data_IF_000929273920
#
_entry.id   IF_000929273920
#
_cell.length_a   1.000
_cell.length_b   1.000
_cell.length_c   1.000
_cell.angle_alpha   90.00
_cell.angle_beta   90.00
_cell.angle_gamma   90.00
#
_symmetry.space_group_name_H-M   'P 1'
#
loop_
_entity.id
_entity.type
_entity.pdbx_description
1 polymer ?
#
# COMPACT_ATOMS: atom_id res chain seq x y z
N UNK A 1 5.79 17.77 -36.17
CA UNK A 1 5.87 17.28 -34.76
C UNK A 1 6.85 16.03 -34.40
N UNK A 2 7.85 15.12 -35.77
CA UNK A 2 8.82 14.70 -35.57
C UNK A 2 10.57 15.82 -34.66
N UNK A 3 10.50 16.73 -35.25
CA UNK A 3 11.32 17.32 -35.56
C UNK A 3 11.65 18.51 -33.76
N UNK A 4 10.29 18.68 -33.25
CA UNK A 4 9.95 19.24 -31.93
C UNK A 4 10.72 17.73 -31.07
N UNK A 5 10.26 16.73 -31.07
CA UNK A 5 10.79 15.24 -30.36
C UNK A 5 11.85 15.39 -30.28
N UNK A 6 12.42 15.33 -31.55
CA UNK A 6 14.08 14.99 -31.62
C UNK A 6 14.61 16.42 -30.80
N UNK A 7 14.26 18.16 -31.32
CA UNK A 7 14.97 18.36 -30.22
C UNK A 7 14.87 18.51 -28.64
N UNK A 8 13.48 18.19 -27.99
CA UNK A 8 13.37 17.74 -27.00
C UNK A 8 14.29 16.80 -26.35
N UNK A 9 14.42 15.28 -27.05
CA UNK A 9 15.02 14.52 -26.60
C UNK A 9 16.77 14.68 -26.62
N UNK A 10 17.12 15.95 -27.46
CA UNK A 10 18.62 15.94 -27.69
C UNK A 10 19.08 16.94 -26.08
N UNK A 11 17.75 17.68 -25.88
CA UNK A 11 18.42 18.83 -24.90
C UNK A 11 18.08 18.24 -23.64
N UNK A 12 17.36 16.76 -23.33
CA UNK A 12 17.09 15.98 -22.46
C UNK A 12 18.62 15.29 -22.36
N UNK A 13 18.88 14.57 -23.16
CA UNK A 13 20.52 13.72 -23.03
C UNK A 13 21.57 15.39 -22.99
N UNK A 14 21.63 16.04 -23.49
CA UNK A 14 22.58 17.08 -23.24
C UNK A 14 22.24 17.42 -21.82
N UNK A 15 21.24 17.45 -21.12
CA UNK A 15 20.95 17.85 -19.32
C UNK A 15 21.59 16.75 -18.66
N UNK A 16 21.45 15.63 -18.87
CA UNK A 16 21.82 14.42 -18.21
C UNK A 16 23.65 13.95 -18.36
N UNK A 17 23.88 14.51 -19.67
CA UNK A 17 25.40 14.60 -20.03
C UNK A 17 26.15 15.22 -19.14
N UNK A 18 25.50 16.91 -19.35
CA UNK A 18 26.38 18.04 -18.72
C UNK A 18 25.82 17.46 -16.68
N UNK A 19 25.07 17.65 -16.36
CA UNK A 19 24.47 17.18 -14.52
C UNK A 19 25.76 16.04 -14.91
N UNK A 20 25.92 14.99 -15.12
CA UNK A 20 26.81 13.62 -15.03
C UNK A 20 28.62 14.30 -14.83
N UNK A 21 28.44 15.09 -15.85
CA UNK A 21 29.95 15.70 -16.34
C UNK A 21 30.57 16.54 -15.28
N UNK A 22 29.54 17.16 -14.22
CA UNK A 22 30.09 18.39 -13.20
C UNK A 22 30.25 17.15 -12.03
N UNK A 23 28.94 16.16 -12.02
CA UNK A 23 29.52 15.25 -10.50
C UNK A 23 30.75 14.59 -10.87
N UNK A 24 31.41 13.93 -12.43
CA UNK A 24 32.45 13.39 -12.58
C UNK A 24 33.57 13.95 -11.78
N UNK A 25 33.51 15.65 -11.50
CA UNK A 25 34.69 16.01 -11.53
C UNK A 25 34.86 16.02 -9.56
N UNK A 26 34.24 15.41 -9.07
CA UNK A 26 33.91 14.56 -7.68
C UNK A 26 33.28 13.75 -6.80
N UNK A 27 33.72 12.35 -8.05
CA UNK A 27 32.63 11.16 -7.63
C UNK A 27 32.42 10.73 -6.63
N UNK A 28 33.41 10.73 -5.65
CA UNK A 28 33.13 10.20 -4.33
C UNK A 28 32.71 11.26 -3.33
N UNK A 29 32.30 12.28 -3.83
CA UNK A 29 31.57 12.81 -2.69
C UNK A 29 30.07 12.68 -3.02
N UNK A 30 29.67 12.40 -4.04
CA UNK A 30 27.90 11.98 -4.84
C UNK A 30 27.34 11.14 -4.05
N UNK A 31 26.86 11.35 -2.69
CA UNK A 31 26.06 10.53 -2.35
C UNK A 31 24.46 10.46 -2.57
N UNK A 32 24.00 11.16 -3.99
CA UNK A 32 22.45 11.47 -4.14
C UNK A 32 22.51 11.54 -5.44
N UNK A 33 21.89 10.58 -6.46
CA UNK A 33 21.73 11.40 -8.05
C UNK A 33 20.46 11.18 -8.38
N UNK A 34 20.02 12.16 -9.16
CA UNK A 34 18.76 11.80 -9.18
C UNK A 34 18.85 12.18 -10.82
N UNK A 35 18.18 10.97 -11.77
CA UNK A 35 17.77 11.19 -12.82
C UNK A 35 16.47 11.04 -13.34
N UNK A 36 15.59 11.49 -12.67
CA UNK A 36 14.24 11.29 -12.90
C UNK A 36 13.85 12.08 -14.29
N UNK A 37 12.87 11.60 -15.08
CA UNK A 37 12.41 12.01 -16.25
C UNK A 37 13.49 12.00 -17.10
N UNK A 38 14.41 11.18 -17.68
CA UNK A 38 15.51 11.55 -18.42
C UNK A 38 15.46 10.57 -19.77
N UNK A 39 14.19 10.38 -19.96
CA UNK A 39 13.92 9.16 -20.89
C UNK A 39 15.08 7.95 -21.40
N UNK A 40 15.31 7.65 -19.92
CA UNK A 40 16.56 6.81 -20.26
C UNK A 40 16.29 5.59 -20.75
N UNK A 41 16.99 5.30 -21.73
CA UNK A 41 16.23 3.67 -22.40
C UNK A 41 17.30 2.51 -21.46
N UNK A 42 18.71 3.02 -21.25
CA UNK A 42 19.51 2.09 -20.68
C UNK A 42 20.37 3.38 -19.63
N UNK A 43 20.77 2.87 -18.40
CA UNK A 43 21.62 3.11 -17.22
C UNK A 43 22.88 3.79 -17.74
N UNK A 44 23.40 5.47 -17.49
CA UNK A 44 24.27 5.37 -18.20
C UNK A 44 25.64 4.93 -17.28
N UNK A 45 27.06 4.42 -18.35
CA UNK A 45 27.75 3.88 -17.37
C UNK A 45 28.51 4.87 -16.93
N UNK A 46 28.61 6.43 -16.66
CA UNK A 46 29.07 7.48 -15.91
C UNK A 46 28.90 6.76 -14.49
N UNK A 47 27.45 6.69 -14.06
CA UNK A 47 26.70 6.87 -12.62
C UNK A 47 27.76 5.54 -11.86
N UNK A 48 28.20 4.79 -12.29
CA UNK A 48 28.92 3.70 -11.81
C UNK A 48 30.97 4.44 -10.80
N UNK A 49 30.59 5.42 -11.50
CA UNK A 49 32.06 6.05 -11.19
C UNK A 49 31.71 6.72 -9.29
N UNK A 50 30.53 6.08 -9.23
CA UNK A 50 29.74 7.23 -7.79
C UNK A 50 29.94 6.33 -6.62
N UNK A 51 31.14 5.96 -5.98
CA UNK A 51 30.60 4.66 -5.09
C UNK A 51 30.27 4.68 -4.15
N UNK A 52 30.06 6.38 -3.52
CA UNK A 52 29.67 6.27 -1.96
C UNK A 52 28.40 6.73 -2.25
N UNK A 53 27.42 6.13 -3.16
CA UNK A 53 26.24 6.52 -3.18
C UNK A 53 25.42 5.68 -3.05
N UNK A 54 24.62 6.71 -2.38
CA UNK A 54 23.60 6.25 -1.13
C UNK A 54 21.90 6.14 -1.40
N UNK A 55 21.74 7.08 -2.40
CA UNK A 55 20.18 7.14 -3.21
C UNK A 55 20.49 7.35 -4.46
N UNK A 56 19.80 6.67 -5.21
CA UNK A 56 19.57 6.73 -7.02
C UNK A 56 17.77 6.71 -7.04
N UNK A 57 18.01 8.21 -8.17
CA UNK A 57 16.57 8.20 -8.55
C UNK A 57 16.57 7.64 -10.10
N UNK A 58 15.75 7.07 -10.59
CA UNK A 58 16.13 6.59 -11.97
C UNK A 58 14.17 6.98 -12.69
N UNK A 59 13.30 7.41 -11.78
CA UNK A 59 11.99 6.86 -11.95
C UNK A 59 11.50 8.08 -13.22
N UNK A 60 10.64 7.34 -13.97
CA UNK A 60 9.86 8.05 -14.85
C UNK A 60 10.77 8.19 -16.23
N UNK A 61 11.17 6.95 -16.03
CA UNK A 61 12.36 6.32 -17.52
C UNK A 61 11.93 5.61 -18.56
N UNK A 62 12.38 4.40 -18.90
CA UNK A 62 12.08 3.74 -20.58
C UNK A 62 13.08 2.53 -19.85
N UNK A 63 13.66 2.36 -18.83
CA UNK A 63 14.59 1.35 -18.57
C UNK A 63 14.00 -0.02 -18.37
N UNK A 64 14.34 -1.27 -19.07
CA UNK A 64 13.72 -2.55 -19.69
C UNK A 64 14.45 -3.11 -18.04
N UNK A 65 16.26 -3.08 -18.03
CA UNK A 65 16.69 -3.88 -17.41
C UNK A 65 17.40 -2.66 -16.34
N UNK A 66 18.67 -3.49 -15.89
CA UNK A 66 19.72 -3.23 -15.23
C UNK A 66 21.01 -3.93 -15.25
N UNK A 67 21.63 -3.34 -15.74
CA UNK A 67 23.67 -3.68 -16.05
C UNK A 67 23.90 -4.48 -14.28
N UNK A 68 25.20 -5.82 -15.04
CA UNK A 68 25.52 -6.41 -13.56
C UNK A 68 26.00 -5.73 -13.01
N UNK A 69 26.72 -4.03 -13.44
CA UNK A 69 27.67 -3.06 -13.10
C UNK A 69 27.07 -2.53 -11.24
N UNK A 70 25.38 -2.53 -11.69
CA UNK A 70 25.00 -2.06 -10.08
C UNK A 70 25.51 -3.03 -9.18
N UNK A 71 25.88 -4.04 -8.55
CA UNK A 71 26.50 -4.76 -7.77
C UNK A 71 27.41 -3.83 -7.16
N UNK A 72 28.11 -3.05 -8.10
CA UNK A 72 28.83 -2.08 -7.12
C UNK A 72 28.62 -0.93 -6.33
N UNK A 73 26.97 -0.76 -6.48
CA UNK A 73 26.01 -0.06 -5.51
C UNK A 73 26.38 -0.21 -3.71
N UNK A 74 27.33 -0.78 -3.25
CA UNK A 74 27.30 -1.12 -1.78
C UNK A 74 26.94 -0.53 -0.86
N UNK A 75 26.66 0.66 -1.39
CA UNK A 75 26.41 1.68 -0.23
C UNK A 75 25.25 2.31 -0.25
N UNK A 76 23.90 1.36 -1.19
CA UNK A 76 23.02 2.11 -1.64
C UNK A 76 21.78 1.36 -0.79
N UNK A 77 20.64 2.81 -0.09
CA UNK A 77 20.16 2.58 0.69
C UNK A 77 18.69 2.63 0.11
N UNK A 78 18.31 3.65 -1.17
CA UNK A 78 17.39 4.05 -1.35
C UNK A 78 17.49 3.95 -3.13
N UNK A 79 16.37 3.26 -3.43
CA UNK A 79 16.84 3.09 -5.29
C UNK A 79 14.93 3.03 -5.91
N UNK A 80 14.97 4.26 -6.38
CA UNK A 80 13.71 4.34 -7.24
C UNK A 80 13.61 4.28 -8.36
N UNK A 81 12.93 3.24 -8.83
CA UNK A 81 12.58 2.77 -10.71
C UNK A 81 11.33 2.84 -10.68
N UNK A 82 10.72 3.61 -10.16
CA UNK A 82 8.97 3.67 -10.30
C UNK A 82 8.79 4.29 -11.87
N UNK A 83 7.60 3.91 -12.45
CA UNK A 83 7.64 4.60 -13.96
C UNK A 83 8.48 4.15 -15.28
N UNK A 84 9.15 2.99 -15.37
CA UNK A 84 9.73 2.16 -15.69
C UNK A 84 9.02 1.17 -16.52
N UNK A 85 9.76 0.15 -17.36
CA UNK A 85 9.22 -0.81 -18.53
C UNK A 85 9.60 -2.06 -18.15
N UNK A 86 10.40 -2.59 -16.59
CA UNK A 86 10.33 -3.23 -16.09
C UNK A 86 9.66 -4.68 -16.42
N UNK A 87 9.29 -5.37 -16.86
CA UNK A 87 8.35 -6.78 -16.94
C UNK A 87 8.72 -7.85 -15.71
N UNK A 88 9.98 -7.84 -15.26
CA UNK A 88 10.60 -8.56 -13.75
C UNK A 88 11.30 -8.21 -13.32
N UNK A 89 11.25 -8.15 -11.92
CA UNK A 89 12.45 -7.72 -10.93
C UNK A 89 14.08 -8.07 -11.47
N UNK A 90 14.66 -7.16 -11.31
CA UNK A 90 16.35 -7.53 -12.38
C UNK A 90 16.95 -8.50 -10.71
N UNK A 91 17.10 -9.37 -11.25
CA UNK A 91 17.97 -10.20 -10.15
C UNK A 91 19.34 -9.73 -9.01
N UNK A 92 19.90 -8.65 -9.93
CA UNK A 92 20.79 -7.80 -9.51
C UNK A 92 20.66 -7.09 -8.56
N UNK A 93 19.10 -6.60 -8.36
CA UNK A 93 18.89 -6.29 -6.83
C UNK A 93 18.52 -6.62 -5.65
N UNK A 94 18.70 -8.21 -5.73
CA UNK A 94 19.03 -8.88 -4.94
C UNK A 94 20.50 -9.12 -4.19
N UNK A 95 21.13 -8.56 -4.86
CA UNK A 95 22.47 -8.41 -4.33
C UNK A 95 22.82 -7.14 -3.96
N UNK A 96 22.01 -6.34 -3.19
CA UNK A 96 21.78 -4.84 -2.62
C UNK A 96 21.19 -4.49 -1.24
N UNK A 97 21.79 -5.79 -0.63
CA UNK A 97 21.75 -6.03 0.79
C UNK A 97 21.49 -4.77 1.40
N UNK A 98 22.29 -3.58 1.29
CA UNK A 98 21.74 -2.18 2.17
C UNK A 98 20.81 -1.45 1.90
N UNK A 99 19.85 -1.75 0.99
CA UNK A 99 18.71 -1.39 0.69
C UNK A 99 17.66 -1.35 1.66
N UNK A 100 17.14 0.05 2.19
CA UNK A 100 16.43 0.51 3.11
C UNK A 100 15.23 0.79 2.29
N UNK A 101 14.84 1.11 1.14
CA UNK A 101 13.83 2.16 0.32
C UNK A 101 13.94 1.12 -0.98
N UNK A 102 12.95 0.27 -1.61
CA UNK A 102 12.91 -0.02 -3.13
C UNK A 102 11.41 0.55 -3.24
N UNK A 103 11.62 0.87 -4.83
CA UNK A 103 10.46 1.38 -5.73
C UNK A 103 10.31 0.86 -7.12
N UNK A 104 9.36 0.12 -7.42
CA UNK A 104 9.16 -0.43 -8.21
C UNK A 104 7.88 -0.60 -8.84
N UNK A 105 7.32 1.04 -8.34
CA UNK A 105 5.70 1.00 -8.59
C UNK A 105 5.69 1.48 -10.26
N UNK A 106 4.62 1.64 -10.93
CA UNK A 106 3.95 1.75 -12.06
C UNK A 106 5.20 1.43 -12.83
N UNK A 107 5.44 -0.38 -12.91
CA UNK A 107 6.11 -1.15 -14.01
C UNK A 107 4.68 -2.30 -14.83
N UNK A 108 5.48 -3.14 -15.01
CA UNK A 108 5.20 -3.98 -16.28
C UNK A 108 5.43 -5.80 -15.29
N UNK A 109 5.71 -5.22 -14.08
CA UNK A 109 5.85 -6.69 -12.79
C UNK A 109 5.05 -7.84 -12.75
N UNK A 110 5.11 -9.39 -13.15
CA UNK A 110 3.98 -10.01 -13.17
C UNK A 110 4.59 -10.94 -11.75
N UNK A 111 5.62 -11.39 -11.33
CA UNK A 111 6.18 -12.48 -10.35
C UNK A 111 7.39 -11.31 -9.40
N UNK A 112 7.05 -11.43 -8.40
CA UNK A 112 8.26 -11.44 -7.26
C UNK A 112 8.91 -12.20 -6.67
N UNK A 113 9.93 -12.83 -7.32
CA UNK A 113 10.91 -13.83 -7.53
C UNK A 113 11.16 -14.10 -5.65
N UNK A 114 11.67 -15.81 -5.22
CA UNK A 114 11.82 -15.78 -4.23
C UNK A 114 12.48 -15.02 -3.01
N UNK A 115 14.04 -14.65 -4.14
CA UNK A 115 15.05 -13.71 -4.18
C UNK A 115 14.47 -12.51 -3.40
N UNK A 116 13.51 -11.82 -3.35
CA UNK A 116 13.10 -10.51 -2.93
C UNK A 116 13.12 -10.91 -1.11
N UNK A 117 13.58 -11.50 -0.50
CA UNK A 117 13.77 -12.22 1.06
C UNK A 117 15.41 -11.74 1.67
N UNK A 118 15.87 -11.71 0.31
CA UNK A 118 17.30 -11.77 0.67
C UNK A 118 17.68 -9.93 0.63
N UNK A 119 16.90 -8.62 0.83
CA UNK A 119 16.68 -7.94 0.88
C UNK A 119 16.26 -7.17 2.28
N UNK A 120 16.78 -8.33 3.08
CA UNK A 120 16.23 -7.82 4.70
C UNK A 120 16.40 -6.58 5.82
N UNK A 121 16.98 -5.89 5.08
CA UNK A 121 17.44 -4.14 5.39
C UNK A 121 15.61 -3.62 4.85
N UNK A 122 15.25 -3.98 4.19
CA UNK A 122 13.97 -3.48 3.33
C UNK A 122 13.62 -2.70 4.74
N UNK A 123 12.81 -1.71 4.67
CA UNK A 123 12.10 -0.80 5.33
C UNK A 123 10.30 -0.21 4.42
N UNK A 124 11.02 -0.13 3.26
CA UNK A 124 9.70 0.23 2.42
C UNK A 124 10.21 -0.09 1.08
N UNK A 125 8.31 -1.36 0.84
CA UNK A 125 9.00 -1.91 -0.90
C UNK A 125 7.40 -0.92 -1.27
N UNK A 126 7.35 -0.81 -2.74
CA UNK A 126 6.79 -0.28 -3.10
C UNK A 126 6.57 -1.01 -4.63
N UNK A 127 6.04 -2.04 -4.68
CA UNK A 127 4.95 -2.51 -6.29
C UNK A 127 3.60 -1.98 -6.52
N UNK A 128 3.41 -1.24 -6.44
CA UNK A 128 2.00 -0.62 -6.61
C UNK A 128 1.97 -0.43 -8.37
N UNK A 129 0.80 -0.40 -8.87
CA UNK A 129 0.66 -0.68 -10.29
C UNK A 129 1.72 -1.24 -11.20
N UNK A 130 1.38 -2.82 -10.91
CA UNK A 130 2.17 -3.67 -12.01
C UNK A 130 1.01 -4.90 -12.30
N UNK A 131 1.69 -6.01 -12.43
CA UNK A 131 1.06 -7.10 -12.95
C UNK A 131 0.89 -8.08 -12.23
N UNK A 132 1.52 -8.26 -11.17
CA UNK A 132 1.40 -9.10 -9.85
C UNK A 132 0.84 -9.64 -9.66
N UNK A 133 0.66 -10.91 -9.60
CA UNK A 133 -0.69 -12.21 -9.15
C UNK A 133 -0.30 -12.72 -7.87
N UNK A 134 0.99 -13.16 -7.79
CA UNK A 134 1.35 -13.72 -6.29
C UNK A 134 2.32 -12.71 -5.34
N UNK A 135 2.58 -13.31 -4.31
CA UNK A 135 3.29 -12.83 -3.34
C UNK A 135 4.39 -13.97 -3.02
N UNK A 136 5.91 -14.49 -3.11
CA UNK A 136 6.13 -15.29 -2.48
C UNK A 136 6.10 -15.81 -1.05
N UNK A 137 6.34 -16.70 -0.36
CA UNK A 137 6.23 -16.99 1.12
C UNK A 137 7.83 -16.27 1.40
N UNK A 138 8.68 -16.23 0.31
CA UNK A 138 9.92 -15.52 1.66
C UNK A 138 9.61 -13.74 1.56
N UNK A 139 8.54 -13.24 1.47
CA UNK A 139 8.06 -11.80 1.80
C UNK A 139 8.02 -11.60 3.05
N UNK A 140 7.71 -12.85 4.10
CA UNK A 140 7.86 -12.59 5.50
C UNK A 140 9.09 -12.48 6.24
N UNK A 141 10.52 -13.18 5.29
CA UNK A 141 11.97 -12.45 5.29
C UNK A 141 12.55 -11.60 5.68
N UNK A 142 11.54 -10.23 5.45
CA UNK A 142 11.53 -8.87 5.40
C UNK A 142 11.40 -8.03 6.94
N UNK A 143 11.73 -8.76 7.68
CA UNK A 143 11.41 -8.39 9.38
C UNK A 143 11.76 -6.85 9.63
N UNK A 144 12.41 -6.39 8.71
CA UNK A 144 12.52 -4.31 8.91
C UNK A 144 11.29 -3.86 8.28
N UNK A 145 10.23 -4.43 7.71
CA UNK A 145 9.36 -3.92 6.26
C UNK A 145 8.28 -3.23 7.35
N UNK A 146 8.34 -1.67 6.99
CA UNK A 146 7.44 -0.94 7.63
C UNK A 146 6.15 -0.76 6.81
N UNK A 147 6.54 -0.41 5.17
CA UNK A 147 5.79 -0.10 4.54
C UNK A 147 5.14 -1.12 3.31
N UNK A 148 4.33 -1.49 2.74
CA UNK A 148 4.03 -2.51 1.60
C UNK A 148 3.63 -2.00 1.33
N UNK A 149 3.45 -1.55 0.20
CA UNK A 149 2.62 -1.38 -1.58
C UNK A 149 2.23 -2.04 -2.55
N UNK A 150 1.66 -2.56 -2.33
CA UNK A 150 0.90 -3.82 -3.54
C UNK A 150 -0.25 -3.48 -3.80
N UNK A 151 -1.37 -2.09 -4.09
CA UNK A 151 -2.17 -2.00 -4.65
C UNK A 151 -2.09 -1.61 -6.35
N UNK A 152 -3.19 -1.70 -6.60
CA UNK A 152 -3.27 -1.97 -8.52
C UNK A 152 -2.13 -3.28 -9.03
N UNK A 153 -2.64 -4.33 -8.53
CA UNK A 153 -2.02 -5.34 -9.16
C UNK A 153 -3.73 -6.54 -9.45
N UNK A 154 -3.11 -8.11 -9.64
CA UNK A 154 -3.56 -8.78 -10.19
C UNK A 154 -3.83 -9.84 -8.87
N UNK A 155 -3.02 -9.78 -7.38
CA UNK A 155 -3.28 -10.43 -6.33
C UNK A 155 -4.18 -11.27 -6.01
N UNK A 156 -4.22 -11.96 -6.05
CA UNK A 156 -5.45 -12.96 -5.70
C UNK A 156 -5.54 -13.99 -4.30
N UNK A 157 -4.37 -13.73 -3.54
CA UNK A 157 -4.10 -13.81 -2.16
C UNK A 157 -2.85 -13.54 -1.63
N UNK A 158 -2.87 -13.66 -0.13
CA UNK A 158 -1.80 -13.28 0.59
C UNK A 158 -1.03 -14.71 1.16
N UNK A 159 0.02 -14.71 1.09
CA UNK A 159 0.67 -15.77 2.03
C UNK A 159 0.49 -15.50 3.43
N UNK A 160 0.78 -16.88 4.11
CA UNK A 160 0.74 -16.96 5.54
C UNK A 160 2.16 -15.97 5.93
N UNK A 161 3.14 -16.61 5.42
CA UNK A 161 4.31 -15.56 5.66
C UNK A 161 3.89 -13.87 5.91
N UNK A 162 3.00 -13.86 5.92
CA UNK A 162 2.67 -11.84 5.53
C UNK A 162 2.74 -11.69 7.27
N UNK A 163 1.90 -12.46 8.20
CA UNK A 163 1.72 -12.00 9.62
C UNK A 163 3.63 -12.42 10.25
N UNK A 164 4.73 -12.43 9.81
CA UNK A 164 5.65 -12.45 9.83
C UNK A 164 6.54 -11.35 9.79
N UNK A 165 5.53 -10.52 8.94
CA UNK A 165 6.31 -8.70 9.28
C UNK A 165 6.10 -8.19 9.86
N UNK A 166 6.49 -8.36 11.15
CA UNK A 166 5.95 -7.61 12.79
C UNK A 166 6.09 -6.17 12.95
N UNK A 167 6.83 -5.53 12.03
CA UNK A 167 7.27 -4.19 12.11
C UNK A 167 6.55 -3.45 11.03
N UNK A 168 5.65 -4.39 10.75
CA UNK A 168 4.80 -3.41 9.46
C UNK A 168 3.35 -2.33 10.06
N UNK A 169 3.61 -1.55 9.60
CA UNK A 169 3.26 -0.73 9.69
C UNK A 169 1.83 -0.02 9.08
N UNK A 170 2.44 0.04 7.36
CA UNK A 170 1.19 0.27 6.46
C UNK A 170 1.31 -0.66 5.41
N UNK A 171 -0.05 -1.06 5.16
CA UNK A 171 0.02 -2.09 4.44
C UNK A 171 -1.42 -1.67 2.86
N UNK A 172 -0.78 -1.50 2.23
CA UNK A 172 -1.53 -1.00 0.74
C UNK A 172 -1.94 -2.09 -0.23
N UNK A 173 -3.44 -2.78 -0.33
CA UNK A 173 -3.81 -3.52 -0.84
C UNK A 173 -4.89 -3.69 -1.92
N UNK A 174 -5.46 -2.56 -2.06
CA UNK A 174 -6.36 -1.98 -2.70
C UNK A 174 -6.47 -2.11 -4.36
N UNK A 175 -7.51 -2.43 -4.92
CA UNK A 175 -7.43 -2.27 -6.30
C UNK A 175 -6.88 -3.73 -6.77
N UNK A 176 -7.29 -4.76 -6.13
CA UNK A 176 -6.57 -6.59 -6.65
C UNK A 176 -7.67 -7.42 -6.76
N UNK A 177 -7.39 -9.09 -6.64
CA UNK A 177 -8.43 -9.81 -6.86
C UNK A 177 -8.20 -10.60 -5.15
N UNK A 178 -8.19 -9.65 -4.59
CA UNK A 178 -7.83 -11.14 -3.06
C UNK A 178 -9.74 -11.34 -2.41
N UNK A 179 -10.11 -12.55 -2.23
CA UNK A 179 -11.21 -12.87 -1.92
C UNK A 179 -11.42 -13.47 0.10
N UNK A 180 -10.36 -13.31 0.09
CA UNK A 180 -9.58 -13.25 1.48
C UNK A 180 -8.19 -12.67 1.95
N UNK A 181 -8.45 -12.58 3.54
CA UNK A 181 -7.10 -12.29 4.00
C UNK A 181 -6.57 -13.11 4.97
N UNK A 182 -5.34 -13.93 4.89
CA UNK A 182 -5.03 -14.81 5.95
C UNK A 182 -5.19 -14.68 7.40
N UNK A 183 -5.20 -15.67 8.25
CA UNK A 183 -5.34 -15.35 9.97
C UNK A 183 -4.14 -15.13 10.35
N UNK A 184 -3.09 -15.43 9.60
CA UNK A 184 -1.66 -14.91 10.23
C UNK A 184 -1.73 -13.11 9.79
N UNK A 185 -2.71 -12.50 9.11
CA UNK A 185 -2.47 -11.00 9.36
C UNK A 185 -2.63 -10.27 10.41
N UNK A 186 -3.77 -11.21 11.94
CA UNK A 186 -3.60 -10.17 12.90
C UNK A 186 -2.26 -10.61 14.32
N UNK A 187 -1.10 -11.42 13.37
CA UNK A 187 0.77 -11.12 13.38
C UNK A 187 0.89 -9.88 13.38
N UNK A 188 0.42 -8.97 12.96
CA UNK A 188 0.78 -7.62 12.53
C UNK A 188 0.85 -7.04 13.27
N UNK A 189 1.18 -6.76 15.00
CA UNK A 189 0.82 -6.04 15.40
C UNK A 189 1.24 -4.24 15.43
N UNK A 190 1.92 -4.06 15.17
CA UNK A 190 2.50 -2.50 14.53
C UNK A 190 1.39 -2.18 13.48
N UNK A 191 0.59 -2.82 13.29
CA UNK A 191 -0.30 -2.21 11.70
C UNK A 191 -1.22 -1.34 12.46
N UNK A 192 -0.82 -0.12 11.65
CA UNK A 192 -2.13 1.25 12.01
C UNK A 192 -2.66 1.40 10.69
N UNK A 193 -2.47 1.20 9.53
CA UNK A 193 -2.99 1.30 8.34
C UNK A 193 -3.12 0.11 7.53
N UNK A 194 -4.52 -0.51 7.19
CA UNK A 194 -4.76 -1.52 6.61
C UNK A 194 -5.61 -0.79 5.33
N UNK A 195 -5.45 -0.63 3.72
CA UNK A 195 -5.89 -0.66 2.96
C UNK A 195 -6.25 -1.63 2.01
N UNK A 196 -7.68 -2.52 2.26
CA UNK A 196 -7.93 -3.42 1.00
C UNK A 196 -9.57 -3.25 0.29
N UNK A 197 -9.57 -2.06 0.42
CA UNK A 197 -10.84 -1.47 -0.49
C UNK A 197 -10.80 -2.37 -1.90
N UNK A 198 -11.75 -1.84 -2.79
CA UNK A 198 -12.07 -2.68 -4.12
C UNK A 198 -11.14 -3.78 -4.52
N UNK A 199 -11.57 -4.92 -3.90
CA UNK A 199 -11.25 -6.43 -4.06
C UNK A 199 -12.33 -7.11 -3.54
N UNK A 200 -12.24 -8.90 -3.36
CA UNK A 200 -13.26 -9.35 -3.64
C UNK A 200 -13.55 -9.91 -2.15
N UNK A 201 -12.73 -8.93 -1.27
CA UNK A 201 -13.27 -9.97 0.12
C UNK A 201 -14.60 -10.15 0.50
N UNK A 202 -15.04 -11.97 0.94
CA UNK A 202 -16.18 -12.17 1.45
C UNK A 202 -16.24 -12.20 2.90
N UNK A 203 -15.04 -12.24 3.85
CA UNK A 203 -14.87 -12.39 5.10
C UNK A 203 -13.76 -11.70 5.53
N UNK A 204 -14.05 -11.29 6.60
CA UNK A 204 -12.47 -11.17 7.37
C UNK A 204 -12.05 -12.32 8.40
N UNK A 205 -10.70 -12.51 8.69
CA UNK A 205 -10.48 -13.35 9.66
C UNK A 205 -11.14 -12.87 11.19
N UNK A 206 -11.17 -13.64 12.07
CA UNK A 206 -11.26 -13.39 13.21
C UNK A 206 -9.83 -12.76 14.18
N UNK A 207 -8.71 -13.08 13.51
CA UNK A 207 -7.64 -12.66 13.52
C UNK A 207 -7.49 -11.44 13.82
N UNK A 208 -8.33 -10.34 12.90
CA UNK A 208 -8.15 -9.02 12.29
C UNK A 208 -8.42 -8.21 14.01
N UNK A 209 -9.07 -8.29 14.88
CA UNK A 209 -9.20 -8.14 15.96
C UNK A 209 -8.07 -7.95 16.80
N UNK A 210 -6.82 -8.85 16.17
CA UNK A 210 -5.60 -8.71 16.87
C UNK A 210 -4.31 -7.59 16.35
N UNK A 211 -5.29 -6.63 15.83
CA UNK A 211 -4.39 -5.43 15.45
C UNK A 211 -5.16 -4.70 16.36
N UNK A 212 -4.20 -4.25 17.55
CA UNK A 212 -4.66 -3.48 18.09
C UNK A 212 -4.16 -2.28 18.17
N UNK A 213 -3.20 -2.06 17.43
CA UNK A 213 -2.74 -0.13 16.80
C UNK A 213 -3.09 0.05 15.55
N UNK A 214 -4.04 -0.77 14.81
CA UNK A 214 -4.73 0.08 13.47
C UNK A 214 -5.98 1.36 13.87
N UNK A 215 -5.37 2.27 13.47
CA UNK A 215 -6.21 3.64 13.36
C UNK A 215 -6.56 3.76 12.33
N UNK A 216 -6.00 3.03 11.06
CA UNK A 216 -7.62 3.43 9.87
C UNK A 216 -7.96 1.98 9.42
N UNK A 217 -8.92 1.53 8.82
CA UNK A 217 -9.18 0.47 7.83
C UNK A 217 -10.12 1.08 7.03
N UNK A 218 -9.59 0.52 5.80
CA UNK A 218 -10.69 0.46 4.73
C UNK A 218 -11.26 -0.50 3.80
N UNK A 219 -12.31 -0.62 3.84
CA UNK A 219 -13.21 -2.30 3.46
C UNK A 219 -13.99 -1.79 1.92
N UNK A 220 -14.03 -0.79 1.65
CA UNK A 220 -15.06 -0.38 0.89
C UNK A 220 -14.82 -0.86 -0.57
N UNK A 221 -16.23 -1.17 -1.35
CA UNK A 221 -15.97 -1.91 -2.65
C UNK A 221 -15.36 -3.26 -2.58
N UNK A 222 -16.28 -4.48 -1.22
CA UNK A 222 -15.82 -5.58 -1.30
C UNK A 222 -17.05 -6.32 -1.50
N UNK A 223 -17.16 -7.64 -0.88
CA UNK A 223 -18.49 -8.35 -0.98
C UNK A 223 -18.58 -8.91 0.60
N UNK A 224 -18.41 -8.08 1.58
CA UNK A 224 -18.66 -8.43 2.87
C UNK A 224 -20.04 -8.77 3.70
N UNK A 225 -20.23 -10.17 4.05
CA UNK A 225 -21.63 -10.21 4.19
C UNK A 225 -22.02 -9.87 5.86
N UNK A 226 -20.80 -9.54 6.62
CA UNK A 226 -21.04 -9.55 7.99
C UNK A 226 -19.46 -9.25 8.48
N UNK A 227 -19.43 -8.73 9.52
CA UNK A 227 -17.94 -8.45 9.69
C UNK A 227 -17.46 -9.47 11.60
N UNK A 228 -16.46 -9.93 11.40
CA UNK A 228 -16.19 -10.74 12.65
C UNK A 228 -16.39 -9.82 14.24
N UNK A 229 -16.67 -10.55 15.06
CA UNK A 229 -16.90 -10.35 16.45
C UNK A 229 -15.78 -9.67 17.27
N UNK A 230 -14.41 -10.09 16.69
CA UNK A 230 -13.59 -9.71 16.92
C UNK A 230 -13.38 -7.87 16.62
N UNK A 231 -13.75 -7.33 15.78
CA UNK A 231 -13.59 -5.61 14.55
C UNK A 231 -13.47 -4.85 15.97
N UNK A 232 -14.62 -5.66 17.36
CA UNK A 232 -14.93 -4.32 18.42
C UNK A 232 -13.42 -4.57 19.02
N UNK A 233 -12.31 -5.42 19.05
CA UNK A 233 -11.15 -5.28 20.11
C UNK A 233 -10.00 -3.84 19.18
N UNK A 234 -10.58 -3.65 17.98
CA UNK A 234 -9.62 -2.56 17.18
C UNK A 234 -9.87 -1.08 17.60
N UNK A 235 -9.97 -1.16 19.15
CA UNK A 235 -10.19 -0.04 19.94
C UNK A 235 -9.50 1.62 19.47
N UNK A 236 -8.08 1.49 18.86
CA UNK A 236 -7.62 2.70 18.51
C UNK A 236 -8.01 2.93 16.86
N UNK A 237 -9.14 2.16 16.52
CA UNK A 237 -9.56 2.82 14.87
C UNK A 237 -10.52 4.19 14.93
N UNK A 238 -10.11 4.69 14.63
CA UNK A 238 -10.69 6.25 14.17
C UNK A 238 -11.46 6.39 12.59
N UNK A 239 -11.15 5.56 12.02
CA UNK A 239 -11.93 5.72 10.91
C UNK A 239 -12.15 4.57 10.34
N UNK A 240 -13.28 3.78 10.03
CA UNK A 240 -14.25 2.51 9.13
C UNK A 240 -15.09 3.15 8.12
N UNK A 241 -13.82 2.71 6.90
CA UNK A 241 -15.12 2.84 5.65
C UNK A 241 -15.23 1.36 5.07
N UNK A 242 -16.43 0.94 5.42
CA UNK A 242 -17.35 -0.44 5.03
C UNK A 242 -18.35 -0.03 3.53
N UNK A 243 -18.11 0.98 3.37
CA UNK A 243 -19.33 1.56 1.90
C UNK A 243 -19.74 0.65 0.64
N UNK A 244 -20.50 0.28 -0.01
CA UNK A 244 -20.82 -0.76 -1.25
C UNK A 244 -19.85 -1.75 -0.90
N UNK A 245 -20.78 -2.40 0.15
CA UNK A 245 -20.53 -3.95 0.78
C UNK A 245 -21.93 -4.53 0.44
N UNK A 246 -21.90 -5.99 1.45
CA UNK A 246 -23.16 -6.66 1.53
C UNK A 246 -23.65 -7.11 2.57
N UNK A 247 -23.15 -6.08 3.83
CA UNK A 247 -23.33 -6.07 5.52
C UNK A 247 -24.57 -6.12 5.48
N UNK A 248 -25.55 -7.28 5.94
CA UNK A 248 -26.72 -7.51 6.84
C UNK A 248 -27.31 -6.77 7.91
N UNK A 249 -26.09 -7.33 9.17
CA UNK A 249 -26.10 -6.70 10.38
C UNK A 249 -24.61 -6.56 10.63
N UNK A 250 -24.60 -5.50 11.93
CA UNK A 250 -22.72 -5.31 12.54
C UNK A 250 -23.30 -6.15 13.67
N UNK A 251 -22.09 -6.48 14.13
CA UNK A 251 -21.53 -7.35 15.32
C UNK A 251 -22.00 -6.11 16.79
N UNK A 252 -22.20 -6.47 18.02
CA UNK A 252 -22.87 -5.67 18.92
C UNK A 252 -21.28 -5.30 19.43
N UNK A 253 -19.86 -6.02 19.14
CA UNK A 253 -18.62 -5.49 19.21
C UNK A 253 -18.26 -3.94 18.90
N UNK A 254 -19.46 -3.82 17.73
CA UNK A 254 -18.65 -2.35 17.34
C UNK A 254 -18.50 -1.29 18.01
N UNK A 255 -19.85 -1.27 18.97
CA UNK A 255 -20.14 -0.27 20.06
C UNK A 255 -18.89 -0.20 20.91
N UNK A 256 -17.77 -1.13 20.76
CA UNK A 256 -16.55 -1.06 21.80
C UNK A 256 -15.37 -0.09 21.36
N UNK A 257 -15.82 0.35 20.11
CA UNK A 257 -14.70 1.49 19.01
C UNK A 257 -14.68 3.05 19.47
N UNK A 258 -14.76 3.17 20.76
CA UNK A 258 -15.17 4.36 21.37
C UNK A 258 -13.93 5.30 20.84
N UNK A 259 -13.46 5.45 20.39
CA UNK A 259 -12.32 6.43 19.19
C UNK A 259 -13.09 6.93 17.76
N UNK A 260 -13.76 5.73 17.39
CA UNK A 260 -14.37 5.67 16.10
C UNK A 260 -14.91 7.27 15.93
N UNK A 261 -14.19 8.23 15.38
CA UNK A 261 -14.78 9.65 14.44
C UNK A 261 -15.25 9.11 13.02
N UNK A 262 -15.39 8.38 12.12
CA UNK A 262 -16.04 8.59 10.76
C UNK A 262 -16.57 6.91 10.61
N UNK A 263 -17.34 6.76 10.71
CA UNK A 263 -17.94 5.10 10.19
C UNK A 263 -18.81 5.14 8.71
N UNK A 264 -18.25 5.12 7.54
CA UNK A 264 -19.25 4.62 6.84
C UNK A 264 -19.88 3.62 6.45
N UNK A 265 -20.81 3.53 6.29
CA UNK A 265 -21.92 2.03 6.11
C UNK A 265 -22.45 2.46 4.85
N UNK A 266 -22.17 3.22 3.97
CA UNK A 266 -23.26 3.21 2.52
C UNK A 266 -23.45 2.73 1.62
N UNK A 267 -24.44 1.80 1.23
CA UNK A 267 -24.42 0.97 -0.29
C UNK A 267 -24.10 -0.36 0.97
N UNK A 268 -24.88 -0.74 2.24
CA UNK A 268 -24.73 -1.93 2.05
C UNK A 268 -26.46 -2.33 2.81
N UNK A 269 -26.69 -3.69 3.33
CA UNK A 269 -28.01 -4.49 3.34
C UNK A 269 -28.49 -4.61 4.74
N UNK A 270 -28.07 -3.38 5.58
CA UNK A 270 -28.50 -3.33 6.58
C UNK A 270 -29.63 -2.67 7.00
N UNK A 271 -30.91 -3.81 7.88
CA UNK A 271 -32.25 -3.32 8.34
C UNK A 271 -32.24 -2.83 9.42
N UNK A 272 -31.07 -3.20 10.12
CA UNK A 272 -31.20 -2.40 11.59
C UNK A 272 -30.31 -2.08 12.20
N UNK A 273 -29.59 -1.85 13.11
CA UNK A 273 -28.26 -1.19 14.17
C UNK A 273 -28.37 -2.00 15.38
N UNK A 274 -26.91 -2.54 15.91
CA UNK A 274 -27.42 -2.60 17.29
C UNK A 274 -27.10 -1.33 18.18
N UNK A 275 -28.26 -1.95 19.31
CA UNK A 275 -28.00 -1.07 20.22
C UNK A 275 -26.30 -0.83 20.95
N UNK A 276 -25.71 -1.11 21.02
CA UNK A 276 -24.44 -0.91 21.03
C UNK A 276 -23.83 0.37 20.54
N UNK A 277 -24.16 0.45 19.47
CA UNK A 277 -23.80 1.68 18.58
C UNK A 277 -23.41 2.66 18.99
N UNK A 278 -24.77 3.10 19.81
CA UNK A 278 -25.31 4.46 20.43
C UNK A 278 -23.65 4.49 21.35
N UNK A 279 -23.05 3.80 21.79
CA UNK A 279 -21.93 4.02 22.61
C UNK A 279 -20.61 4.14 22.06
N UNK A 280 -20.60 4.55 20.77
CA UNK A 280 -19.59 5.35 19.92
C UNK A 280 -19.70 6.89 20.00
N UNK A 281 -19.30 7.48 21.18
CA UNK A 281 -19.26 8.95 21.96
C UNK A 281 -19.08 10.06 21.26
N UNK A 282 -17.92 9.31 20.50
CA UNK A 282 -16.66 10.52 19.43
C UNK A 282 -16.71 10.48 18.41
N UNK A 283 -18.18 9.98 17.76
CA UNK A 283 -18.46 10.00 16.52
C UNK A 283 -18.75 11.21 15.74
N UNK A 284 -17.91 11.36 14.99
CA UNK A 284 -18.37 12.87 14.45
C UNK A 284 -19.28 12.63 12.32
N UNK A 285 -19.23 11.62 11.88
CA UNK A 285 -19.65 11.27 10.79
C UNK A 285 -20.16 9.96 10.69
N UNK A 286 -21.42 9.82 10.55
CA UNK A 286 -21.84 8.25 10.49
C UNK A 286 -22.75 8.45 9.22
N UNK A 287 -22.39 8.13 7.75
CA UNK A 287 -22.91 7.82 6.62
C UNK A 287 -23.39 6.24 6.68
N UNK A 288 -24.81 6.22 6.28
CA UNK A 288 -25.57 5.39 6.43
C UNK A 288 -26.63 5.11 4.89
N UNK A 289 -26.67 5.99 3.90
CA UNK A 289 -27.09 6.29 2.63
C UNK A 289 -27.04 4.67 1.95
N UNK A 290 -28.17 4.38 1.21
CA UNK A 290 -28.53 3.45 0.42
C UNK A 290 -28.35 1.97 1.37
N UNK A 291 -29.44 2.11 2.53
CA UNK A 291 -29.14 1.01 3.09
C UNK A 291 -30.73 0.53 3.14
N UNK A 292 -30.93 -0.82 4.20
CA UNK A 292 -32.88 -1.16 4.45
C UNK A 292 -33.04 -0.91 5.69
N UNK A 293 -32.83 0.66 6.37
CA UNK A 293 -33.09 1.40 7.60
C UNK A 293 -34.51 1.69 7.63
N UNK A 294 -35.04 1.40 8.29
CA UNK A 294 -36.86 1.74 8.46
C UNK A 294 -36.51 3.67 8.49
N UNK A 295 -37.13 4.03 7.80
CA UNK A 295 -37.14 6.20 7.61
C UNK A 295 -37.62 7.04 8.23
N UNK A 296 -37.89 6.28 9.94
CA UNK A 296 -37.95 6.35 11.19
C UNK A 296 -36.49 6.44 11.74
N UNK A 297 -35.89 5.87 11.01
CA UNK A 297 -34.64 5.52 12.71
C UNK A 297 -33.33 6.71 12.44
N UNK A 298 -34.11 7.68 11.70
CA UNK A 298 -33.29 9.35 11.48
C UNK A 298 -33.54 9.88 12.40
N UNK A 299 -34.85 9.71 13.44
CA UNK A 299 -35.00 10.72 14.42
C UNK A 299 -34.24 9.83 15.74
N UNK A 300 -34.04 8.69 16.08
CA UNK A 300 -33.32 7.94 16.97
C UNK A 300 -32.00 8.03 16.49
N UNK A 301 -31.10 8.13 15.57
CA UNK A 301 -29.79 8.51 15.23
C UNK A 301 -29.93 10.07 15.55
N UNK A 302 -30.33 11.19 15.29
CA UNK A 302 -30.30 12.26 15.65
C UNK A 302 -30.83 12.52 17.13
N UNK A 303 -31.39 11.91 18.45
CA UNK A 303 -31.53 11.84 19.23
C UNK A 303 -30.19 11.43 20.32
N UNK A 304 -29.79 10.32 19.63
CA UNK A 304 -28.35 9.57 20.18
C UNK A 304 -27.30 10.14 19.75
N UNK A 305 -27.20 10.85 18.60
CA UNK A 305 -26.49 11.35 18.45
C UNK A 305 -26.21 13.25 17.41
N UNK A 306 -26.75 13.89 18.58
CA UNK A 306 -27.02 14.75 18.40
C UNK A 306 -26.06 16.15 17.78
N UNK A 307 -24.66 15.81 17.91
CA UNK A 307 -23.56 16.21 17.41
C UNK A 307 -22.54 15.83 15.84
N UNK A 308 -23.57 14.76 15.53
CA UNK A 308 -22.61 13.93 14.55
C UNK A 308 -23.55 14.03 12.96
N UNK A 309 -22.43 14.27 12.05
CA UNK A 309 -22.81 14.97 10.71
C UNK A 309 -23.23 13.09 10.12
N UNK A 310 -24.72 12.71 9.89
CA UNK A 310 -25.23 12.10 9.79
C UNK A 310 -25.49 12.28 8.57
N UNK A 311 -25.52 11.42 7.61
CA UNK A 311 -25.24 11.06 5.91
C UNK A 311 -26.50 9.65 5.98
N UNK A 312 -28.23 10.13 5.57
CA UNK A 312 -28.54 8.60 4.97
C UNK A 312 -29.80 9.32 4.25
N UNK A 313 -30.10 8.24 3.21
CA UNK A 313 -30.84 8.81 2.47
C UNK A 313 -32.35 7.55 2.64
N UNK A 314 -33.23 7.91 2.75
CA UNK A 314 -34.29 6.53 3.19
C UNK A 314 -35.33 6.81 1.61
#
# INVERSE_FOLDING_TARGET
>A
MQSKLDNIKESIAGRTRNQLSELLKKPLEVTKLDLHMRELEAVPDEIFAFENLKELILKNNYLTELPEKFANFRHLEKLELGGNNFAKIPDILFKLNNLKQLDLSWNKIEVIPDEIGNLEKLEVLTLNHNNIKQIPESIGKLKNLKILALNNNSIESLPETIGELENLEELYLFENKLTTLPESIGKCKKLKKLEVQQNYLVSLPESIGNLSLLEKLRLYKNMLKNLPLSIGNLTNLTKLYLYENQIVELPDTIGNLHNLLELDLSGNELSALPDTLFNLKQIQKLMLTNNQLPHDYIYVLKERFPQTKIECDF
#
